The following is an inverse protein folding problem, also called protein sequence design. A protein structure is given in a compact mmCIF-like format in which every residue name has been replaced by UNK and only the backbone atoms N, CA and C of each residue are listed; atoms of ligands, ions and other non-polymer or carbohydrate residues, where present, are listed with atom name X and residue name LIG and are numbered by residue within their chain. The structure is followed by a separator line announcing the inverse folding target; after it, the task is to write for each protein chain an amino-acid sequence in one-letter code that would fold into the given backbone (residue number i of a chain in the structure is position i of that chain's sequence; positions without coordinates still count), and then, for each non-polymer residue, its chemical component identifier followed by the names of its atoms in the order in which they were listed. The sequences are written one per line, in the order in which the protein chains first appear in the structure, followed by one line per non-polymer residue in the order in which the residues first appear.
data_IF_759089739167
#
_entry.id   IF_759089739167
#
_cell.length_a   1.000
_cell.length_b   1.000
_cell.length_c   1.000
_cell.angle_alpha   90.00
_cell.angle_beta   90.00
_cell.angle_gamma   90.00
#
_symmetry.space_group_name_H-M   'P 1'
#
loop_
_entity.id
_entity.type
_entity.pdbx_description
1 polymer ?
#
# COMPACT_ATOMS: atom_id res chain seq x y z
N UNK A 1 8.55 -15.23 -2.45
CA UNK A 1 7.22 -14.83 -2.27
C UNK A 1 6.77 -15.80 -1.13
N UNK A 2 6.96 -15.00 0.65
CA UNK A 2 6.32 -16.18 1.25
C UNK A 2 4.77 -16.17 1.11
N UNK A 3 4.76 -17.18 1.54
CA UNK A 3 2.65 -17.62 1.06
C UNK A 3 2.68 -17.07 2.85
N UNK A 4 1.29 -16.29 2.42
CA UNK A 4 0.58 -16.36 4.15
C UNK A 4 0.73 -17.51 5.22
N UNK A 5 1.01 -17.78 5.86
CA UNK A 5 0.41 -18.93 6.87
C UNK A 5 -1.16 -18.85 6.21
N UNK A 6 -1.40 -19.76 5.91
CA UNK A 6 -3.51 -20.27 5.32
C UNK A 6 -3.96 -19.93 6.30
N UNK A 7 -5.24 -19.28 6.54
CA UNK A 7 -6.00 -18.26 7.12
C UNK A 7 -7.04 -19.80 7.91
N UNK A 8 -6.97 -20.86 7.44
CA UNK A 8 -7.29 -21.76 8.36
C UNK A 8 -6.35 -22.55 9.37
N UNK A 9 -5.10 -22.12 9.34
CA UNK A 9 -4.38 -21.99 10.47
C UNK A 9 -4.31 -21.13 11.37
N UNK A 10 -4.76 -19.84 11.05
CA UNK A 10 -5.23 -18.43 12.12
C UNK A 10 -7.03 -19.30 12.56
N UNK A 11 -7.64 -19.28 11.75
CA UNK A 11 -9.00 -19.77 12.63
C UNK A 11 -8.75 -20.91 13.09
N UNK A 12 -7.98 -21.83 13.36
CA UNK A 12 -7.77 -23.12 14.13
C UNK A 12 -7.12 -23.00 14.94
N UNK A 13 -5.98 -21.85 15.27
CA UNK A 13 -5.59 -21.05 16.54
C UNK A 13 -6.26 -20.38 17.62
N UNK A 14 -7.62 -20.04 16.45
CA UNK A 14 -8.01 -18.61 17.40
C UNK A 14 -9.11 -19.38 18.17
N UNK A 15 -9.36 -20.63 17.52
CA UNK A 15 -10.70 -21.79 17.95
C UNK A 15 -10.03 -22.03 19.27
N UNK A 16 -9.26 -22.59 18.91
CA UNK A 16 -8.21 -23.52 20.31
C UNK A 16 -8.17 -22.54 21.49
N UNK A 17 -7.49 -21.35 20.94
CA UNK A 17 -7.29 -20.52 21.85
C UNK A 17 -9.42 -19.62 22.62
N UNK A 18 -10.30 -19.63 21.69
CA UNK A 18 -11.82 -19.30 22.39
C UNK A 18 -11.96 -20.55 23.15
N UNK A 19 -11.78 -21.86 22.66
CA UNK A 19 -11.84 -23.29 23.85
C UNK A 19 -11.40 -23.27 25.10
N UNK A 20 -10.35 -22.66 24.99
CA UNK A 20 -9.66 -22.44 26.39
C UNK A 20 -8.79 -23.96 26.63
N UNK A 21 -8.52 -24.39 25.24
CA UNK A 21 -7.79 -25.67 24.85
C UNK A 21 -6.26 -25.53 26.00
N UNK A 22 -5.99 -24.58 26.46
CA UNK A 22 -4.59 -24.54 26.75
C UNK A 22 -4.32 -23.30 26.79
N UNK A 23 -2.41 -23.33 27.55
CA UNK A 23 -2.13 -22.11 27.50
C UNK A 23 -1.40 -21.74 26.03
N UNK A 24 -1.00 -20.48 25.59
CA UNK A 24 -0.39 -20.04 24.29
C UNK A 24 0.68 -21.03 24.17
N UNK A 25 1.31 -21.17 24.86
CA UNK A 25 2.78 -22.07 24.52
C UNK A 25 2.02 -23.22 24.44
N UNK A 26 0.95 -24.36 25.05
CA UNK A 26 0.70 -25.73 24.25
C UNK A 26 0.07 -25.28 22.77
N UNK A 27 -0.77 -24.12 23.01
CA UNK A 27 -1.46 -23.33 21.44
C UNK A 27 -0.25 -24.08 20.55
N UNK A 28 1.19 -23.06 20.52
CA UNK A 28 2.19 -22.85 19.78
C UNK A 28 2.78 -24.45 18.99
N UNK A 29 3.14 -24.97 20.56
CA UNK A 29 3.22 -26.14 20.10
C UNK A 29 2.12 -27.50 19.20
N UNK A 30 1.29 -26.89 19.85
CA UNK A 30 0.03 -28.22 18.70
C UNK A 30 0.11 -27.87 17.66
N UNK A 31 -0.34 -26.32 17.45
CA UNK A 31 0.24 -26.65 15.74
C UNK A 31 1.37 -25.55 15.24
N UNK A 32 2.11 -25.79 15.77
CA UNK A 32 3.83 -26.22 14.95
C UNK A 32 4.11 -24.72 14.64
N UNK A 33 3.64 -23.87 15.72
CA UNK A 33 4.32 -22.38 15.64
C UNK A 33 4.87 -21.68 16.61
N UNK A 34 5.13 -20.26 16.17
CA UNK A 34 5.49 -19.86 17.32
C UNK A 34 4.43 -18.81 18.41
N UNK A 35 5.27 -18.69 19.52
CA UNK A 35 4.46 -18.57 20.34
C UNK A 35 4.30 -16.85 20.01
N UNK A 36 5.14 -16.14 19.71
CA UNK A 36 4.95 -14.95 19.36
C UNK A 36 4.03 -14.88 18.06
N UNK A 37 3.62 -15.93 17.26
CA UNK A 37 2.44 -15.76 16.36
C UNK A 37 1.37 -15.80 16.85
N UNK A 38 1.18 -16.59 17.93
CA UNK A 38 -0.61 -17.07 18.72
C UNK A 38 -0.35 -15.61 19.56
N UNK A 39 0.26 -15.31 20.26
CA UNK A 39 0.06 -14.59 21.01
C UNK A 39 -0.19 -12.70 20.47
N UNK A 40 0.02 -12.58 19.05
CA UNK A 40 0.29 -11.68 17.82
C UNK A 40 -1.30 -11.82 17.42
N UNK A 41 -1.56 -13.01 16.92
CA UNK A 41 -2.74 -13.50 16.43
C UNK A 41 -4.09 -13.37 17.59
N UNK A 42 -4.00 -13.46 18.63
CA UNK A 42 -4.59 -13.50 19.43
C UNK A 42 -5.22 -12.41 20.39
N UNK A 43 -3.83 -11.57 20.09
CA UNK A 43 -4.14 -9.80 20.47
C UNK A 43 -4.92 -8.83 19.07
N UNK A 44 -4.56 -9.88 17.94
CA UNK A 44 -5.10 -9.08 16.64
C UNK A 44 -6.50 -9.72 16.89
N UNK A 45 -6.87 -10.51 17.49
CA UNK A 45 -8.25 -11.14 17.33
C UNK A 45 -9.08 -10.20 18.27
N UNK A 46 -8.68 -10.02 19.46
CA UNK A 46 -9.33 -9.31 20.57
C UNK A 46 -9.67 -8.20 20.10
N UNK A 47 -8.80 -7.50 19.42
CA UNK A 47 -8.90 -6.03 18.87
C UNK A 47 -9.70 -5.89 17.49
N UNK A 48 -9.87 -6.36 16.47
CA UNK A 48 -10.22 -6.61 15.56
C UNK A 48 -11.53 -7.52 15.24
N UNK A 49 -11.85 -8.73 16.14
CA UNK A 49 -12.58 -9.54 16.01
C UNK A 49 -12.63 -10.45 14.83
N UNK A 50 -11.09 -10.63 14.18
CA UNK A 50 -10.86 -11.30 12.72
C UNK A 50 -9.43 -12.10 12.64
N UNK A 51 -9.64 -12.71 12.44
CA UNK A 51 -8.54 -14.02 12.16
C UNK A 51 -7.68 -13.68 10.61
N UNK A 52 -8.55 -12.54 9.67
CA UNK A 52 -7.94 -12.04 8.21
C UNK A 52 -6.26 -11.56 9.06
N UNK A 53 -5.26 -11.83 8.11
CA UNK A 53 -4.48 -10.62 7.87
C UNK A 53 -4.84 -9.36 7.80
N UNK A 54 -4.03 -8.32 8.57
CA UNK A 54 -3.95 -6.94 7.83
C UNK A 54 -3.80 -6.98 6.50
N UNK A 55 -4.84 -6.11 5.65
CA UNK A 55 -4.56 -5.34 4.52
C UNK A 55 -3.55 -5.42 4.29
N UNK A 56 -2.50 -5.67 3.09
CA UNK A 56 -1.27 -5.42 2.59
C UNK A 56 -1.55 -4.10 2.62
N UNK A 57 -0.45 -3.15 3.57
CA UNK A 57 -0.49 -1.54 3.66
C UNK A 57 -0.04 -1.20 2.47
N UNK A 58 -1.33 -0.81 1.06
CA UNK A 58 -0.52 -0.52 0.02
C UNK A 58 0.27 0.29 -0.03
N UNK A 59 1.49 0.55 -0.52
CA UNK A 59 2.88 0.83 -0.41
C UNK A 59 2.56 2.81 -0.23
N UNK A 60 3.57 3.36 0.44
CA UNK A 60 3.48 5.04 0.76
C UNK A 60 2.00 5.79 -0.05
N UNK A 61 1.47 6.66 0.46
CA UNK A 61 0.43 7.09 -0.09
C UNK A 61 1.06 8.28 -1.13
N UNK A 62 0.73 8.38 -2.14
CA UNK A 62 1.15 9.29 -3.36
C UNK A 62 1.29 10.63 -2.79
N UNK A 63 2.08 11.28 -2.99
CA UNK A 63 2.44 12.89 -2.89
C UNK A 63 1.04 13.54 -3.48
N UNK A 64 0.92 13.10 -4.59
CA UNK A 64 0.00 13.41 -5.36
C UNK A 64 -1.45 12.63 -5.47
N UNK A 65 -2.27 12.80 -3.85
CA UNK A 65 -3.83 12.52 -3.92
C UNK A 65 -4.62 12.67 -4.51
N UNK A 66 -5.84 11.98 -4.75
CA UNK A 66 -6.92 12.24 -5.77
C UNK A 66 -7.36 13.52 -5.88
N UNK A 67 -7.39 14.78 -5.13
CA UNK A 67 -7.42 16.13 -5.04
C UNK A 67 -6.37 16.33 -6.25
N UNK A 68 -5.71 16.28 -6.35
CA UNK A 68 -4.27 17.05 -7.45
C UNK A 68 -4.40 16.34 -8.77
N UNK A 69 -4.61 14.78 -8.95
CA UNK A 69 -4.75 14.21 -10.47
C UNK A 69 -5.86 14.81 -11.63
N UNK A 70 -6.90 15.68 -10.99
CA UNK A 70 -7.29 16.53 -12.14
C UNK A 70 -6.90 17.52 -12.39
N UNK A 71 -5.61 18.37 -11.94
CA UNK A 71 -5.07 19.67 -11.56
C UNK A 71 -3.51 18.67 -13.12
N UNK A 72 -3.24 17.88 -12.90
CA UNK A 72 -2.00 16.94 -13.55
C UNK A 72 -2.91 16.63 -14.96
N UNK A 73 -4.24 16.09 -14.88
CA UNK A 73 -4.68 15.77 -16.34
C UNK A 73 -4.74 17.22 -16.95
N UNK A 74 -5.56 18.01 -16.55
CA UNK A 74 -5.15 19.18 -17.10
C UNK A 74 -4.34 20.51 -17.71
N UNK A 75 -3.40 19.96 -17.29
CA UNK A 75 -1.58 20.31 -17.51
C UNK A 75 -1.57 19.63 -18.61
N UNK A 76 -1.70 17.84 -18.82
CA UNK A 76 -1.34 17.59 -19.67
C UNK A 76 -2.51 17.77 -20.89
N UNK A 77 -3.41 17.90 -20.83
CA UNK A 77 -4.53 18.43 -21.82
C UNK A 77 -4.51 19.63 -22.18
N UNK A 78 -3.58 20.56 -21.74
CA UNK A 78 -3.44 21.84 -22.04
C UNK A 78 -2.12 22.05 -22.68
N UNK A 79 -1.07 20.94 -22.72
CA UNK A 79 -0.20 21.02 -23.65
C UNK A 79 0.61 19.06 -23.81
N UNK A 80 -0.03 18.51 -24.48
CA UNK A 80 0.05 17.13 -24.26
C UNK A 80 1.78 16.52 -24.77
N UNK A 81 2.50 17.89 -25.49
CA UNK A 81 4.29 17.79 -25.84
C UNK A 81 4.87 17.63 -24.74
N UNK A 82 4.36 18.42 -24.16
CA UNK A 82 5.25 18.98 -23.12
C UNK A 82 5.91 18.19 -22.21
N UNK A 83 7.33 18.42 -21.75
CA UNK A 83 8.06 17.27 -21.06
C UNK A 83 7.69 17.18 -19.78
N UNK A 84 7.98 16.02 -19.09
CA UNK A 84 7.20 15.60 -17.32
C UNK A 84 8.11 16.69 -16.62
N UNK A 85 9.53 17.22 -17.27
CA UNK A 85 9.79 18.14 -15.80
C UNK A 85 9.28 19.19 -16.19
N UNK A 86 8.66 20.20 -17.32
CA UNK A 86 7.70 20.84 -17.33
C UNK A 86 6.30 20.94 -16.60
N UNK A 87 5.70 19.82 -16.44
CA UNK A 87 4.79 19.24 -15.96
C UNK A 87 4.85 19.84 -14.94
N UNK A 88 6.37 19.25 -14.10
CA UNK A 88 6.54 19.23 -12.22
C UNK A 88 6.73 20.61 -12.04
N UNK A 89 6.97 21.60 -13.02
CA UNK A 89 7.30 23.02 -12.34
C UNK A 89 6.14 23.42 -12.56
N UNK A 90 5.18 23.13 -13.54
CA UNK A 90 4.04 24.02 -13.37
C UNK A 90 2.75 23.64 -12.18
N UNK A 91 2.99 22.29 -12.18
CA UNK A 91 1.99 22.02 -10.76
C UNK A 91 2.85 22.42 -9.73
N UNK A 92 3.67 22.50 -9.56
CA UNK A 92 4.68 23.94 -8.38
C UNK A 92 4.29 24.77 -8.19
N UNK A 93 3.75 25.79 -9.33
CA UNK A 93 3.52 26.73 -9.55
C UNK A 93 2.37 27.07 -9.44
N UNK A 94 1.52 26.03 -10.09
CA UNK A 94 -0.33 26.05 -9.46
C UNK A 94 -0.48 25.93 -7.65
N UNK A 95 0.32 24.85 -7.99
CA UNK A 95 -0.80 24.26 -6.55
C UNK A 95 0.58 24.30 -5.19
N UNK A 96 1.75 25.02 -5.64
CA UNK A 96 2.74 24.88 -4.52
C UNK A 96 3.25 23.21 -4.22
N UNK A 97 3.15 22.02 -4.89
CA UNK A 97 3.29 20.77 -4.22
C UNK A 97 4.68 21.10 -5.47
N UNK A 98 6.15 20.43 -4.38
CA UNK A 98 6.91 20.15 -5.62
C UNK A 98 7.07 18.50 -5.20
N UNK A 99 6.78 17.91 -6.46
CA UNK A 99 6.48 16.84 -7.05
C UNK A 99 8.59 16.00 -7.62
N UNK A 100 8.64 14.71 -7.77
CA UNK A 100 9.64 14.13 -8.58
C UNK A 100 9.12 14.02 -9.49
N UNK A 101 9.95 13.93 -10.66
CA UNK A 101 9.99 13.52 -12.22
C UNK A 101 9.10 12.15 -11.76
N UNK A 102 9.57 10.88 -11.32
CA UNK A 102 9.14 9.52 -10.82
C UNK A 102 7.67 9.66 -10.10
N UNK A 103 7.30 10.97 -9.58
CA UNK A 103 6.18 10.90 -9.13
C UNK A 103 5.14 11.32 -9.99
N UNK A 104 5.44 12.34 -10.51
CA UNK A 104 4.62 12.61 -11.74
C UNK A 104 4.60 11.48 -12.68
N UNK A 105 5.58 10.78 -13.36
CA UNK A 105 5.29 9.62 -14.17
C UNK A 105 4.28 9.25 -13.73
N UNK A 106 4.01 8.56 -12.21
CA UNK A 106 2.92 7.80 -12.16
C UNK A 106 1.67 8.48 -11.82
N UNK A 107 1.85 9.61 -11.44
CA UNK A 107 0.31 10.13 -11.91
C UNK A 107 -0.45 10.40 -12.79
N UNK A 108 0.79 10.53 -14.70
CA UNK A 108 0.52 10.31 -15.61
C UNK A 108 -0.19 9.31 -16.13
N UNK A 109 0.69 7.98 -15.67
CA UNK A 109 0.38 6.38 -15.64
C UNK A 109 -0.79 6.28 -15.56
N UNK A 110 -1.63 6.78 -14.38
CA UNK A 110 -2.55 6.29 -13.43
C UNK A 110 -3.79 7.08 -14.36
N UNK A 111 -3.42 8.01 -14.66
CA UNK A 111 -4.71 8.81 -15.67
C UNK A 111 -4.61 8.49 -16.77
N UNK A 112 -3.25 7.37 -17.48
CA UNK A 112 -3.50 6.72 -19.15
C UNK A 112 -3.48 7.50 -19.84
N UNK A 113 -2.54 8.73 -19.14
CA UNK A 113 -2.26 9.93 -20.60
C UNK A 113 -0.61 9.31 -20.75
N UNK A 114 -0.19 9.80 -22.15
CA UNK A 114 0.61 10.14 -22.94
C UNK A 114 1.53 11.43 -22.73
N UNK A 115 2.60 11.51 -22.34
CA UNK A 115 3.71 12.56 -22.36
C UNK A 115 5.22 12.36 -22.55
N UNK A 116 5.69 13.12 -23.38
CA UNK A 116 6.97 12.73 -23.57
C UNK A 116 7.68 12.54 -22.53
N UNK A 117 8.41 11.48 -22.50
CA UNK A 117 9.56 11.50 -21.72
C UNK A 117 10.83 12.40 -21.95
N UNK A 118 11.81 12.96 -20.26
CA UNK A 118 13.12 13.33 -20.80
C UNK A 118 13.91 12.66 -21.91
N UNK A 119 14.28 13.33 -22.74
CA UNK A 119 15.38 13.16 -23.31
C UNK A 119 16.53 14.70 -23.34
N UNK A 120 17.21 13.85 -22.52
CA UNK A 120 18.44 14.66 -21.71
C UNK A 120 19.45 14.61 -22.79
N UNK A 121 18.75 15.30 -24.16
CA UNK A 121 20.32 15.66 -24.69
C UNK A 121 21.01 16.87 -24.23
N UNK A 122 21.85 16.19 -23.45
CA UNK A 122 23.36 16.88 -23.28
C UNK A 122 24.63 16.00 -22.27
#
# INVERSE_FOLDING_TARGET
MRAPLSVDLRERVIAGYQAKEGSMRQLAERFKVSLSFVRDLSRHYRQSGTVAPKAHGGGAVAKLGVAQLPIVKALVEAQPDALLKELCERLTEKTGIQVSLSTMQRAVQTLELSVKKNIDSL
#
